data_IF_526681959608
#
_entry.id   IF_526681959608
#
_cell.length_a   1.000
_cell.length_b   1.000
_cell.length_c   1.000
_cell.angle_alpha   90.00
_cell.angle_beta   90.00
_cell.angle_gamma   90.00
#
_symmetry.space_group_name_H-M   'P 1'
#
loop_
_entity.id
_entity.type
_entity.pdbx_description
1 polymer ?
#
# COMPACT_ATOMS: atom_id res chain seq x y z
N UNK A 1 4.36 8.57 -4.38
CA UNK A 1 3.62 8.62 -5.39
C UNK A 1 2.02 7.99 -4.39
N UNK A 2 0.65 8.51 -5.07
CA UNK A 2 -0.54 7.94 -4.63
C UNK A 2 -1.51 6.66 -4.58
N UNK A 3 -1.90 6.43 -3.97
CA UNK A 3 -2.65 4.89 -4.65
C UNK A 3 -4.18 5.49 -5.15
N UNK A 4 -4.75 5.13 -6.44
CA UNK A 4 -5.54 5.15 -6.85
C UNK A 4 -6.54 4.83 -6.15
N UNK A 5 -7.98 6.22 -5.91
CA UNK A 5 -9.15 6.33 -5.36
C UNK A 5 -9.96 4.91 -5.36
N UNK A 6 -10.48 4.49 -6.90
CA UNK A 6 -11.25 3.49 -6.43
C UNK A 6 -11.05 1.60 -6.09
N UNK A 7 -9.11 1.97 -5.65
CA UNK A 7 -9.26 0.43 -5.35
C UNK A 7 -9.78 0.03 -4.60
N UNK A 8 -10.71 -1.19 -4.50
CA UNK A 8 -11.05 -1.58 -3.63
C UNK A 8 -10.52 -2.85 -2.45
N UNK A 9 -10.69 -2.81 -1.45
CA UNK A 9 -9.55 -3.73 -1.02
C UNK A 9 -10.90 -4.38 0.43
N UNK A 10 -10.19 -5.26 0.82
CA UNK A 10 -11.01 -6.52 1.95
C UNK A 10 -9.99 -6.17 3.41
N UNK A 11 -10.68 -6.76 4.65
CA UNK A 11 -9.57 -6.87 5.46
C UNK A 11 -8.55 -7.80 5.70
N UNK A 12 -8.98 -9.30 4.69
CA UNK A 12 -7.85 -10.11 4.41
C UNK A 12 -7.33 -9.78 3.49
N UNK A 13 -7.01 -8.44 2.79
CA UNK A 13 -5.93 -8.43 1.48
C UNK A 13 -6.35 -8.42 0.27
N UNK A 14 -7.47 -9.39 0.25
CA UNK A 14 -7.60 -8.97 -1.60
C UNK A 14 -8.11 -7.62 -1.72
N UNK A 15 -7.63 -7.24 -3.21
CA UNK A 15 -7.49 -6.43 -3.52
C UNK A 15 -7.72 -5.90 -5.59
N UNK A 16 -8.33 -5.16 -5.07
CA UNK A 16 -9.63 -5.33 -6.48
C UNK A 16 -9.70 -3.54 -7.63
N UNK A 17 -8.87 -4.07 -9.00
CA UNK A 17 -9.11 -2.53 -9.59
C UNK A 17 -10.52 -2.36 -10.39
N UNK A 18 -11.03 -1.88 -10.22
CA UNK A 18 -12.34 -1.95 -11.15
C UNK A 18 -11.78 -0.92 -12.69
N UNK A 19 -10.98 -0.52 -12.58
CA UNK A 19 -10.65 0.18 -14.01
C UNK A 19 -9.86 -0.23 -15.13
N UNK A 20 -9.55 -1.76 -14.48
CA UNK A 20 -8.81 -2.81 -15.48
C UNK A 20 -9.48 -4.23 -15.25
N UNK A 21 -10.38 -4.28 -13.98
CA UNK A 21 -10.64 -5.64 -13.76
C UNK A 21 -9.62 -6.49 -12.84
N UNK A 22 -8.51 -6.56 -12.75
CA UNK A 22 -7.50 -6.98 -12.02
C UNK A 22 -7.43 -7.07 -10.18
N UNK A 23 -7.30 -8.84 -10.06
CA UNK A 23 -7.81 -8.79 -8.87
C UNK A 23 -6.63 -9.41 -8.32
N UNK A 24 -5.84 -8.71 -6.84
CA UNK A 24 -4.97 -9.30 -6.14
C UNK A 24 -4.73 -9.91 -4.77
N UNK A 25 -3.95 -10.89 -4.45
CA UNK A 25 -4.19 -11.18 -3.43
C UNK A 25 -2.73 -10.70 -2.43
N UNK A 26 -3.20 -10.03 -1.39
CA UNK A 26 -2.25 -9.27 -0.44
C UNK A 26 -2.58 -10.05 1.34
N UNK A 27 -2.19 -9.37 2.35
CA UNK A 27 -2.23 -9.77 3.63
C UNK A 27 -3.19 -8.42 4.44
N UNK A 28 -3.11 -8.70 5.24
CA UNK A 28 -3.88 -8.09 6.24
C UNK A 28 -3.02 -6.94 6.34
N UNK A 29 -1.84 -6.40 6.45
CA UNK A 29 -1.04 -5.62 6.50
C UNK A 29 -0.75 -5.21 4.87
N UNK A 30 -1.08 -5.37 4.16
CA UNK A 30 -1.05 -4.72 2.78
C UNK A 30 -2.53 -4.06 2.68
N UNK A 31 -3.39 -4.58 3.27
CA UNK A 31 -5.16 -3.59 3.68
C UNK A 31 -4.73 -2.77 4.03
N UNK A 32 -4.17 -2.58 5.47
CA UNK A 32 -3.92 -1.62 6.66
C UNK A 32 -3.07 -0.46 5.60
N UNK A 33 -2.37 -1.30 5.23
CA UNK A 33 -1.33 -0.13 4.22
C UNK A 33 -2.26 0.45 3.44
N UNK A 34 -2.95 0.02 2.47
CA UNK A 34 -3.94 0.56 1.59
C UNK A 34 -4.77 1.58 1.99
N UNK A 35 -5.57 0.76 3.38
CA UNK A 35 -6.46 2.39 4.04
C UNK A 35 -5.69 2.96 4.68
N UNK A 36 -4.82 3.19 5.28
CA UNK A 36 -3.70 4.23 5.41
C UNK A 36 -3.34 5.55 4.15
N UNK A 37 -2.83 4.34 3.07
CA UNK A 37 -2.51 5.24 2.02
C UNK A 37 -3.47 6.33 1.52
N UNK A 38 -5.08 5.67 1.25
CA UNK A 38 -6.21 6.02 0.86
C UNK A 38 -6.70 7.19 1.91
N UNK A 39 -6.49 7.26 3.53
CA UNK A 39 -7.09 8.47 4.20
C UNK A 39 -6.06 9.23 4.39
N UNK A 40 -5.30 9.67 3.29
CA UNK A 40 -4.17 10.37 2.54
C UNK A 40 -3.13 10.76 4.14
N UNK A 41 -2.72 9.79 4.87
CA UNK A 41 -1.83 9.76 5.48
C UNK A 41 -0.23 9.73 4.82
N UNK A 42 0.51 10.63 5.11
CA UNK A 42 1.95 10.85 3.96
C UNK A 42 2.85 9.47 4.45
N UNK A 43 3.71 8.97 3.42
CA UNK A 43 4.70 7.98 4.06
C UNK A 43 5.08 8.01 4.85
N UNK A 44 5.80 8.70 5.22
CA UNK A 44 6.46 9.25 7.07
C UNK A 44 5.53 9.03 7.97
N UNK A 45 4.51 9.34 8.34
CA UNK A 45 3.59 9.13 9.07
C UNK A 45 3.37 7.07 9.05
N UNK A 46 3.20 6.99 7.99
CA UNK A 46 2.24 5.69 7.86
C UNK A 46 3.32 4.35 8.64
N UNK A 47 4.79 5.00 7.63
CA UNK A 47 6.37 4.66 8.57
C UNK A 47 6.45 4.48 10.06
N UNK A 48 6.42 5.87 10.32
CA UNK A 48 6.31 5.91 11.69
C UNK A 48 5.59 5.17 12.75
N UNK A 49 3.89 4.52 11.76
CA UNK A 49 3.29 3.51 12.74
C UNK A 49 3.19 2.60 12.91
N UNK A 50 4.42 1.87 11.69
CA UNK A 50 4.52 0.79 11.72
C UNK A 50 5.75 0.62 12.59
N UNK A 51 7.17 1.45 12.23
CA UNK A 51 7.80 1.28 13.51
C UNK A 51 7.88 1.15 15.33
N UNK A 52 6.38 1.73 15.25
CA UNK A 52 5.87 1.92 16.40
C UNK A 52 4.88 0.96 17.25
N UNK A 53 4.48 -0.09 16.32
CA UNK A 53 3.72 -1.17 16.50
C UNK A 53 4.13 -2.53 15.90
N UNK A 54 4.89 -2.48 15.29
CA UNK A 54 6.23 -3.97 15.09
C UNK A 54 7.25 -3.90 15.23
N UNK A 55 8.11 -5.11 15.61
CA UNK A 55 9.34 -4.80 15.92
C UNK A 55 10.18 -5.27 14.69
N UNK A 56 10.37 -3.81 13.86
CA UNK A 56 11.15 -3.76 12.70
C UNK A 56 12.05 -2.94 12.75
N UNK A 57 13.44 -2.88 12.21
CA UNK A 57 14.37 -1.59 12.09
C UNK A 57 14.38 -0.77 11.22
N UNK A 58 14.67 0.34 11.05
CA UNK A 58 14.31 1.54 9.58
C UNK A 58 14.91 1.08 8.21
N UNK A 59 15.68 0.39 8.41
CA UNK A 59 16.68 0.12 7.02
C UNK A 59 15.51 -1.33 6.49
N UNK A 60 15.17 -2.00 7.33
CA UNK A 60 14.47 -3.35 6.60
C UNK A 60 13.00 -2.44 6.27
N UNK A 61 12.44 -1.81 7.10
CA UNK A 61 11.18 -1.04 6.92
C UNK A 61 11.23 -0.24 5.11
N UNK A 62 12.39 0.59 5.11
CA UNK A 62 12.65 1.38 4.15
C UNK A 62 12.93 0.66 2.72
N UNK A 63 13.40 -0.69 2.56
CA UNK A 63 13.92 -1.27 1.61
C UNK A 63 11.99 -1.76 1.59
N UNK A 64 11.25 -2.86 2.14
CA UNK A 64 10.15 -3.20 2.00
C UNK A 64 9.18 -2.59 1.88
N UNK A 65 9.51 -1.06 2.13
CA UNK A 65 8.32 0.15 1.24
C UNK A 65 8.61 0.27 0.30
N UNK A 66 9.98 0.26 -0.48
CA UNK A 66 10.52 0.47 -1.57
C UNK A 66 9.84 -0.67 -2.79
N UNK A 67 10.27 -1.92 -1.90
CA UNK A 67 9.41 -3.27 -3.18
C UNK A 67 7.81 -3.43 -2.80
N UNK A 68 7.29 -2.63 -1.66
CA UNK A 68 5.78 -2.56 -2.17
C UNK A 68 5.13 -1.70 -2.97
N UNK A 69 5.95 -0.16 -3.00
CA UNK A 69 5.90 0.86 -4.28
C UNK A 69 5.81 0.10 -5.38
N UNK A 70 6.89 -0.71 -5.22
CA UNK A 70 7.21 -1.09 -7.33
C UNK A 70 6.04 -2.00 -7.24
N UNK A 71 5.67 -3.29 -6.32
CA UNK A 71 4.57 -4.01 -6.68
C UNK A 71 3.28 -3.28 -6.78
N UNK A 72 3.16 -2.23 -5.84
CA UNK A 72 2.09 -1.10 -6.49
C UNK A 72 2.02 -0.67 -8.05
N UNK A 73 3.05 -0.07 -8.36
CA UNK A 73 3.44 0.48 -9.03
C UNK A 73 2.76 -0.32 -10.60
N UNK A 74 3.30 -2.09 -10.47
CA UNK A 74 3.68 -2.92 -11.79
C UNK A 74 1.78 -3.63 -11.24
N UNK A 75 1.08 -3.73 -10.28
CA UNK A 75 -0.53 -4.03 -10.49
C UNK A 75 -0.95 -2.70 -10.78
N UNK A 76 -0.51 -1.55 -11.49
CA UNK A 76 -1.46 0.11 -11.98
C UNK A 76 -2.02 0.20 -11.09
N UNK A 77 -1.85 0.03 -10.12
CA UNK A 77 -2.83 0.77 -8.46
C UNK A 77 -2.41 1.89 -8.14
N UNK A 78 -1.27 2.84 -8.57
CA UNK A 78 -0.44 3.94 -8.16
C UNK A 78 -1.42 5.01 -9.08
N UNK A 79 -1.70 6.23 -8.76
CA UNK A 79 -1.50 7.18 -9.71
C UNK A 79 -0.49 7.55 -11.02
N UNK A 80 -0.39 7.26 -11.89
CA UNK A 80 0.37 8.03 -12.97
C UNK A 80 0.50 9.47 -12.82
N UNK A 81 1.49 9.76 -12.65
CA UNK A 81 1.54 11.50 -13.18
C UNK A 81 1.37 11.64 -14.38
N UNK A 82 0.43 12.37 -14.75
CA UNK A 82 -0.49 13.17 -15.58
C UNK A 82 0.77 14.30 -16.70
#
# INVERSE_FOLDING_TARGET
MKIKSNIATSENGFIFNPATGDSFSGNAMAATLLLAMKSGKTEAEIKKNILALYDVNTNQLERDWEDWMIQLKEANLLETEG
#
